data_IF_098542223333
#
_entry.id   IF_098542223333
#
_cell.length_a   1.000
_cell.length_b   1.000
_cell.length_c   1.000
_cell.angle_alpha   90.00
_cell.angle_beta   90.00
_cell.angle_gamma   90.00
#
_symmetry.space_group_name_H-M   'P 1'
#
loop_
_entity.id
_entity.type
_entity.pdbx_description
1 polymer ?
#
# COMPACT_ATOMS: atom_id res chain seq x y z
N UNK A 1 -13.55 27.31 -26.30
CA UNK A 1 -14.61 26.86 -24.92
C UNK A 1 -14.44 28.34 -24.15
N UNK A 2 -15.52 28.78 -23.75
CA UNK A 2 -15.91 29.67 -22.64
C UNK A 2 -15.45 29.38 -21.19
N UNK A 3 -14.05 29.62 -21.13
CA UNK A 3 -13.94 29.79 -19.66
C UNK A 3 -14.60 31.14 -18.86
N UNK A 4 -15.28 30.49 -17.99
CA UNK A 4 -16.66 31.00 -17.21
C UNK A 4 -15.77 32.10 -16.48
N UNK A 5 -16.02 33.41 -16.70
CA UNK A 5 -15.43 34.49 -16.24
C UNK A 5 -15.71 35.15 -14.72
N UNK A 6 -15.03 34.79 -13.94
CA UNK A 6 -15.03 34.72 -12.60
C UNK A 6 -14.55 35.99 -12.11
N UNK A 7 -15.20 36.87 -11.53
CA UNK A 7 -14.69 38.53 -10.77
C UNK A 7 -15.29 38.67 -9.40
N UNK A 8 -14.45 39.61 -8.78
CA UNK A 8 -15.13 40.17 -7.52
C UNK A 8 -14.22 41.36 -7.79
N UNK A 9 -15.35 42.54 -6.70
CA UNK A 9 -15.01 43.54 -6.40
C UNK A 9 -13.78 43.67 -5.05
N UNK A 10 -12.57 44.41 -5.59
CA UNK A 10 -11.80 44.49 -4.28
C UNK A 10 -11.96 45.94 -3.17
N UNK A 11 -11.31 45.94 -2.44
CA UNK A 11 -11.62 46.65 -0.99
C UNK A 11 -11.47 48.13 -1.88
N UNK A 12 -11.45 48.50 -2.86
CA UNK A 12 -10.75 49.83 -3.52
C UNK A 12 -11.77 49.85 -4.48
N UNK A 13 -12.70 49.19 -4.89
CA UNK A 13 -13.69 49.21 -5.66
C UNK A 13 -13.31 48.28 -7.15
N UNK A 14 -11.96 47.77 -7.47
CA UNK A 14 -10.96 46.82 -8.70
C UNK A 14 -11.94 45.84 -8.54
N UNK A 15 -12.24 45.61 -10.05
CA UNK A 15 -12.45 44.54 -10.17
C UNK A 15 -10.90 43.40 -9.95
N UNK A 16 -11.33 42.40 -9.28
CA UNK A 16 -10.02 41.04 -9.63
C UNK A 16 -10.23 39.86 -9.75
N UNK A 17 -9.59 39.08 -10.21
CA UNK A 17 -10.09 37.94 -10.34
C UNK A 17 -9.15 36.87 -8.95
N UNK A 18 -9.99 35.89 -8.82
CA UNK A 18 -9.93 34.75 -7.55
C UNK A 18 -8.96 34.02 -7.99
N UNK A 19 -8.00 33.79 -7.08
CA UNK A 19 -7.27 32.75 -6.58
C UNK A 19 -8.08 31.77 -6.47
N UNK A 20 -8.03 30.56 -7.58
CA UNK A 20 -8.27 29.26 -7.45
C UNK A 20 -8.08 28.15 -7.51
N UNK A 21 -8.15 26.88 -6.55
CA UNK A 21 -7.37 26.10 -6.24
C UNK A 21 -7.93 24.63 -7.01
N UNK A 22 -7.95 23.58 -7.12
CA UNK A 22 -8.52 22.20 -7.17
C UNK A 22 -7.28 20.96 -7.01
N UNK A 23 -8.37 19.95 -6.18
CA UNK A 23 -7.52 18.39 -5.92
C UNK A 23 -8.70 17.73 -5.80
N UNK A 24 -8.00 16.64 -6.08
CA UNK A 24 -9.15 15.36 -6.44
C UNK A 24 -8.45 13.86 -6.13
N UNK A 25 -8.54 12.99 -5.33
CA UNK A 25 -8.70 12.16 -4.79
C UNK A 25 -9.33 11.00 -5.41
N UNK A 26 -8.96 9.56 -5.73
CA UNK A 26 -10.09 8.72 -6.61
C UNK A 26 -9.95 7.34 -6.07
N UNK A 27 -10.49 6.21 -6.60
CA UNK A 27 -10.45 4.90 -6.02
C UNK A 27 -9.28 3.94 -6.55
N UNK A 28 -8.23 4.79 -7.79
CA UNK A 28 -7.34 4.55 -7.72
C UNK A 28 -6.63 4.16 -6.11
N UNK A 29 -6.27 5.13 -5.36
CA UNK A 29 -5.84 4.41 -4.23
C UNK A 29 -5.67 3.43 -3.48
N UNK A 30 -7.37 2.23 -3.93
CA UNK A 30 -7.53 1.37 -3.52
C UNK A 30 -6.92 0.15 -4.38
N UNK A 31 -6.58 0.32 -5.58
CA UNK A 31 -5.49 -0.63 -6.32
C UNK A 31 -4.38 -0.44 -5.76
N UNK A 32 -3.91 0.50 -5.63
CA UNK A 32 -1.90 0.73 -4.93
C UNK A 32 -1.70 0.28 -3.43
N UNK A 33 -3.34 0.07 -2.75
CA UNK A 33 -3.26 -0.53 -1.62
C UNK A 33 -2.88 -1.60 -1.86
N UNK A 34 -4.11 -2.35 -2.58
CA UNK A 34 -4.08 -3.41 -3.22
C UNK A 34 -2.82 -4.23 -3.77
N UNK A 35 -2.01 -3.54 -4.71
CA UNK A 35 -0.46 -4.22 -5.01
C UNK A 35 0.92 -4.33 -4.00
N UNK A 36 0.57 -2.81 -3.26
CA UNK A 36 1.46 -2.62 -2.06
C UNK A 36 1.82 -3.59 -0.88
N UNK A 37 0.58 -4.21 -0.65
CA UNK A 37 0.01 -5.23 0.03
C UNK A 37 -0.22 -6.32 -0.01
N UNK A 38 -0.79 -7.25 -0.77
CA UNK A 38 -1.04 -8.28 -1.52
C UNK A 38 0.39 -9.34 -1.19
N UNK A 39 -0.03 -10.06 -1.16
CA UNK A 39 0.70 -11.43 -1.37
C UNK A 39 0.37 -12.51 -2.56
N UNK A 40 1.19 -13.52 -2.36
CA UNK A 40 0.90 -14.76 -3.39
C UNK A 40 -0.65 -15.71 -2.65
N UNK A 41 -1.12 -15.48 -1.15
CA UNK A 41 -2.36 -15.43 -0.75
C UNK A 41 -3.20 -15.14 -0.55
N UNK A 42 -3.36 -14.11 -1.37
CA UNK A 42 -4.56 -13.46 -1.74
C UNK A 42 -4.30 -11.89 -1.20
N UNK A 43 -5.13 -11.13 -0.75
CA UNK A 43 -5.46 -9.88 -0.28
C UNK A 43 -5.04 -9.90 1.42
N UNK A 44 -4.04 -8.37 1.58
CA UNK A 44 -3.58 -7.95 2.88
C UNK A 44 -4.02 -6.93 3.22
N UNK A 45 -5.12 -6.95 3.67
CA UNK A 45 -5.72 -5.27 4.34
C UNK A 45 -5.56 -4.63 5.67
N UNK A 46 -5.18 -3.18 5.31
CA UNK A 46 -4.65 -2.53 6.53
C UNK A 46 -5.92 -2.43 7.45
N UNK A 47 -5.49 -3.15 8.91
CA UNK A 47 -6.81 -2.77 9.78
C UNK A 47 -7.81 -1.55 9.94
N UNK A 48 -7.57 -0.27 9.54
CA UNK A 48 -8.22 0.59 9.53
C UNK A 48 -9.41 0.87 8.58
N UNK A 49 -9.42 -0.27 7.19
CA UNK A 49 -10.00 0.15 5.85
C UNK A 49 -10.16 -1.41 6.07
N UNK A 50 -9.87 -2.52 6.69
CA UNK A 50 -10.54 -3.57 6.20
C UNK A 50 -11.89 -3.78 7.07
N UNK A 51 -12.88 -4.17 5.78
CA UNK A 51 -14.46 -4.45 6.32
C UNK A 51 -14.43 -5.31 7.39
N UNK A 52 -13.56 -6.41 7.58
CA UNK A 52 -13.69 -7.41 8.89
C UNK A 52 -12.23 -6.83 8.86
N UNK A 53 -11.87 -6.95 10.54
CA UNK A 53 -10.41 -6.87 10.85
C UNK A 53 -10.28 -7.97 11.81
N UNK A 54 -11.50 -9.38 12.16
CA UNK A 54 -11.39 -10.02 12.98
C UNK A 54 -12.03 -11.37 12.32
N UNK A 55 -11.52 -12.68 12.49
CA UNK A 55 -12.04 -13.74 11.91
C UNK A 55 -11.71 -14.47 13.20
N UNK A 56 -13.31 -15.13 14.09
CA UNK A 56 -13.28 -16.10 14.58
C UNK A 56 -13.65 -17.49 14.58
N UNK A 57 -12.56 -18.31 14.25
CA UNK A 57 -13.02 -19.86 13.82
C UNK A 57 -12.63 -20.82 14.91
N UNK A 58 -14.08 -21.47 15.36
CA UNK A 58 -13.98 -22.64 16.41
C UNK A 58 -13.41 -23.80 15.56
N UNK A 59 -12.34 -24.51 16.26
CA UNK A 59 -12.21 -25.72 15.22
C UNK A 59 -12.71 -27.02 15.92
N UNK A 60 -13.64 -27.37 15.11
CA UNK A 60 -14.53 -29.04 15.57
C UNK A 60 -13.65 -30.29 15.63
N UNK A 61 -13.06 -30.37 16.59
CA UNK A 61 -12.70 -32.17 16.71
C UNK A 61 -13.47 -32.63 17.62
N UNK A 62 -14.48 -32.54 18.47
CA UNK A 62 -14.98 -33.28 19.29
C UNK A 62 -16.01 -32.62 19.20
N UNK A 63 -17.28 -33.45 18.88
CA UNK A 63 -18.93 -33.00 19.09
C UNK A 63 -19.42 -32.27 20.30
N UNK A 64 -18.86 -32.97 21.40
CA UNK A 64 -19.27 -32.87 22.79
C UNK A 64 -19.18 -31.15 23.41
N UNK A 65 -17.77 -30.57 22.73
CA UNK A 65 -17.79 -29.74 23.25
C UNK A 65 -17.86 -28.54 22.42
N UNK A 66 -17.98 -28.66 21.39
CA UNK A 66 -18.44 -27.59 19.95
C UNK A 66 -19.22 -26.41 20.10
N UNK A 67 -20.52 -27.14 20.65
CA UNK A 67 -21.73 -25.89 21.06
C UNK A 67 -21.18 -25.06 22.21
N UNK A 68 -19.83 -25.50 23.43
CA UNK A 68 -19.34 -24.83 24.31
C UNK A 68 -18.20 -23.87 23.90
N UNK A 69 -17.52 -24.26 23.06
CA UNK A 69 -16.67 -23.58 21.83
C UNK A 69 -17.38 -22.17 20.82
N UNK A 70 -18.14 -22.99 20.65
CA UNK A 70 -18.75 -21.67 19.37
C UNK A 70 -19.70 -20.79 20.30
N UNK A 71 -20.67 -20.97 21.89
CA UNK A 71 -20.64 -20.01 22.44
C UNK A 71 -19.57 -19.12 22.84
N UNK A 72 -18.38 -19.66 23.79
CA UNK A 72 -17.46 -18.57 23.73
C UNK A 72 -16.98 -18.03 23.14
N UNK A 73 -16.62 -18.20 21.76
CA UNK A 73 -16.65 -17.46 20.52
C UNK A 73 -17.46 -16.35 20.08
N UNK A 74 -18.56 -16.46 20.34
CA UNK A 74 -19.70 -15.64 20.38
C UNK A 74 -19.32 -14.65 21.29
N UNK A 75 -19.29 -14.67 22.77
CA UNK A 75 -18.82 -13.90 23.94
C UNK A 75 -17.65 -13.25 23.64
N UNK A 76 -16.20 -13.73 22.96
CA UNK A 76 -14.79 -13.13 22.55
C UNK A 76 -15.30 -12.22 21.51
N UNK A 77 -16.22 -12.01 20.17
CA UNK A 77 -16.94 -11.62 19.37
C UNK A 77 -17.42 -10.64 20.20
N UNK A 78 -18.33 -10.24 20.78
CA UNK A 78 -19.18 -9.08 21.88
C UNK A 78 -18.19 -8.59 22.63
N UNK A 79 -17.50 -9.07 23.09
CA UNK A 79 -16.56 -8.06 23.69
C UNK A 79 -15.35 -7.19 22.61
N UNK A 80 -15.01 -7.60 21.79
CA UNK A 80 -14.31 -7.55 20.55
C UNK A 80 -15.33 -6.33 19.99
N UNK A 81 -16.37 -6.62 19.24
CA UNK A 81 -17.71 -5.33 19.23
C UNK A 81 -17.49 -4.15 20.15
N UNK A 82 -17.78 -4.44 21.15
CA UNK A 82 -17.66 -3.40 22.32
C UNK A 82 -16.54 -2.38 22.52
N UNK A 83 -15.32 -3.08 22.16
CA UNK A 83 -14.19 -2.78 21.77
C UNK A 83 -14.02 -1.95 20.64
N UNK A 84 -14.85 -1.98 19.78
CA UNK A 84 -14.95 -0.87 18.35
C UNK A 84 -14.15 -1.81 16.71
N UNK A 85 -14.01 -3.01 17.40
CA UNK A 85 -13.14 -4.13 16.11
C UNK A 85 -14.45 -4.74 15.71
N UNK A 86 -14.80 -4.68 14.21
CA UNK A 86 -15.15 -5.14 13.02
C UNK A 86 -14.64 -6.78 13.19
N UNK A 87 -16.06 -7.77 13.58
CA UNK A 87 -15.65 -8.75 13.73
C UNK A 87 -16.88 -9.31 13.39
N UNK A 88 -16.16 -11.15 12.84
CA UNK A 88 -17.04 -12.26 12.54
C UNK A 88 -16.62 -13.58 13.01
N UNK A 89 -17.92 -14.45 13.61
CA UNK A 89 -17.26 -15.25 14.11
C UNK A 89 -17.88 -16.39 12.62
N UNK A 90 -16.59 -17.50 12.40
CA UNK A 90 -17.41 -18.52 11.14
C UNK A 90 -17.42 -19.69 11.59
N UNK A 91 -18.74 -19.89 12.30
CA UNK A 91 -19.21 -21.25 12.60
C UNK A 91 -20.19 -22.55 11.62
N UNK A 92 -19.76 -21.91 10.12
CA UNK A 92 -20.13 -22.85 9.81
C UNK A 92 -19.90 -24.43 9.57
N UNK A 93 -20.67 -25.43 9.51
CA UNK A 93 -19.79 -26.74 9.93
C UNK A 93 -19.85 -27.44 8.60
N UNK A 94 -20.26 -26.88 7.79
CA UNK A 94 -20.16 -27.79 5.94
C UNK A 94 -18.72 -27.36 5.42
N UNK A 95 -17.89 -26.72 6.38
CA UNK A 95 -16.28 -26.41 5.75
C UNK A 95 -15.27 -26.98 6.94
N UNK A 96 -14.20 -27.29 6.65
CA UNK A 96 -13.17 -27.64 7.72
C UNK A 96 -12.21 -26.61 7.80
N UNK A 97 -11.92 -26.52 8.84
CA UNK A 97 -11.38 -25.34 9.62
C UNK A 97 -10.08 -25.04 8.46
N UNK A 98 -8.93 -25.29 7.99
CA UNK A 98 -7.99 -25.05 6.45
C UNK A 98 -8.92 -24.73 5.29
N UNK A 99 -9.89 -24.98 4.82
CA UNK A 99 -10.68 -24.20 4.41
C UNK A 99 -10.57 -23.19 4.24
N UNK A 100 -11.97 -22.31 5.97
CA UNK A 100 -12.00 -21.45 6.29
C UNK A 100 -10.92 -20.45 5.98
N UNK A 101 -9.89 -20.95 6.86
CA UNK A 101 -8.36 -20.30 6.60
C UNK A 101 -7.89 -19.73 5.65
N UNK A 102 -8.09 -20.46 4.67
CA UNK A 102 -7.57 -19.98 3.15
C UNK A 102 -8.59 -18.93 2.40
N UNK A 103 -10.31 -19.11 3.27
CA UNK A 103 -10.96 -18.56 2.63
C UNK A 103 -10.96 -16.95 3.39
N UNK A 104 -10.90 -16.74 4.09
CA UNK A 104 -10.63 -15.60 5.08
C UNK A 104 -9.48 -14.56 4.79
N UNK A 105 -7.81 -15.54 4.75
CA UNK A 105 -6.47 -15.08 4.10
C UNK A 105 -6.40 -14.61 2.63
N UNK A 106 -7.36 -15.23 2.06
CA UNK A 106 -7.41 -14.82 0.59
C UNK A 106 -8.42 -13.46 0.51
N UNK A 107 -9.28 -12.62 1.39
CA UNK A 107 -10.32 -11.55 1.60
C UNK A 107 -9.46 -10.82 2.33
N UNK A 108 -7.77 -11.27 2.91
CA UNK A 108 -7.01 -10.08 3.40
C UNK A 108 -7.60 -9.93 4.70
N UNK A 109 -8.11 -10.58 5.90
CA UNK A 109 -8.86 -10.42 6.97
C UNK A 109 -7.47 -9.81 8.04
N UNK A 110 -7.14 -8.95 8.88
CA UNK A 110 -5.55 -8.51 9.13
C UNK A 110 -5.57 -9.91 10.38
N UNK A 111 -6.71 -10.11 11.08
CA UNK A 111 -5.87 -11.71 12.02
C UNK A 111 -7.29 -12.38 12.43
N UNK A 112 -6.64 -13.40 12.22
CA UNK A 112 -7.76 -14.63 12.63
C UNK A 112 -7.54 -15.03 13.84
N UNK A 113 -8.69 -15.40 14.67
CA UNK A 113 -8.56 -16.13 16.06
C UNK A 113 -8.89 -17.61 16.19
N UNK A 114 -8.07 -18.59 16.50
CA UNK A 114 -8.56 -19.83 16.18
C UNK A 114 -8.64 -20.10 18.11
N UNK A 115 -9.86 -21.11 18.11
CA UNK A 115 -10.08 -21.54 19.45
C UNK A 115 -10.48 -23.17 19.19
N UNK A 116 -9.53 -23.83 19.02
CA UNK A 116 -9.95 -25.30 19.44
C UNK A 116 -10.01 -25.95 20.46
N UNK A 117 -10.19 -27.21 21.06
CA UNK A 117 -10.51 -27.68 22.15
C UNK A 117 -9.18 -27.54 23.32
N UNK A 118 -8.20 -27.70 22.69
CA UNK A 118 -6.55 -27.51 23.98
C UNK A 118 -6.80 -26.08 24.46
N UNK A 119 -6.70 -25.27 23.39
CA UNK A 119 -7.23 -23.63 23.71
C UNK A 119 -7.97 -23.36 24.65
N UNK A 120 -9.38 -23.93 24.62
CA UNK A 120 -10.66 -23.56 25.37
C UNK A 120 -10.57 -24.64 26.70
N UNK A 121 -9.38 -25.72 27.47
CA UNK A 121 -8.97 -26.39 28.13
C UNK A 121 -8.08 -25.14 29.29
N UNK A 122 -7.76 -24.45 28.39
CA UNK A 122 -6.75 -23.35 28.67
C UNK A 122 -7.16 -21.81 28.66
N UNK A 123 -8.33 -21.68 28.54
CA UNK A 123 -9.09 -20.51 28.59
C UNK A 123 -8.09 -19.18 27.84
N UNK A 124 -7.98 -19.79 26.61
CA UNK A 124 -7.25 -18.99 25.61
C UNK A 124 -7.48 -19.12 24.25
N UNK A 125 -7.26 -18.02 23.38
CA UNK A 125 -7.52 -18.49 21.82
C UNK A 125 -6.02 -18.11 21.33
N UNK A 126 -5.29 -18.86 19.91
CA UNK A 126 -4.64 -18.45 19.63
C UNK A 126 -4.92 -17.32 17.85
N UNK A 127 -4.22 -16.81 18.11
CA UNK A 127 -4.14 -15.79 16.92
C UNK A 127 -3.05 -15.95 16.06
N UNK A 128 -3.26 -15.16 14.43
CA UNK A 128 -2.41 -15.33 13.27
C UNK A 128 -2.75 -14.21 12.29
N UNK A 129 -1.49 -13.59 12.77
CA UNK A 129 -1.57 -12.26 11.98
C UNK A 129 -1.97 -12.42 10.26
N UNK A 130 -2.17 -11.80 9.66
CA UNK A 130 -2.40 -12.47 8.24
C UNK A 130 -1.04 -11.64 7.21
N UNK A 131 -0.75 -10.64 7.91
CA UNK A 131 0.74 -9.83 6.89
C UNK A 131 2.09 -10.52 7.17
N UNK A 132 2.13 -11.28 8.14
CA UNK A 132 3.63 -11.94 8.39
C UNK A 132 3.58 -13.19 9.21
N UNK A 133 2.23 -14.16 8.84
CA UNK A 133 1.81 -15.36 9.86
C UNK A 133 2.31 -15.79 11.31
N UNK A 134 2.61 -14.34 12.14
CA UNK A 134 3.25 -14.55 13.31
C UNK A 134 1.67 -14.84 14.20
N UNK A 135 1.63 -15.75 15.37
CA UNK A 135 0.98 -16.43 16.56
C UNK A 135 0.87 -16.04 17.49
N UNK A 136 0.19 -16.62 18.46
CA UNK A 136 0.17 -15.52 20.23
C UNK A 136 -1.22 -16.51 20.49
N UNK A 137 -0.83 -16.93 21.74
CA UNK A 137 -1.62 -17.55 22.38
C UNK A 137 -1.98 -16.31 23.23
N UNK A 138 -3.38 -16.07 23.71
CA UNK A 138 -3.75 -14.80 24.37
C UNK A 138 -4.90 -15.09 25.51
N UNK A 139 -5.10 -15.40 26.40
CA UNK A 139 -5.83 -15.29 27.54
C UNK A 139 -7.34 -15.04 27.25
N UNK A 140 -8.27 -15.44 27.50
CA UNK A 140 -9.65 -14.87 27.31
C UNK A 140 -9.72 -13.64 28.10
N UNK A 141 -9.38 -12.85 29.36
CA UNK A 141 -9.26 -12.02 30.16
C UNK A 141 -8.60 -10.60 29.39
N UNK A 142 -7.75 -10.99 28.79
CA UNK A 142 -7.32 -10.11 27.63
C UNK A 142 -7.26 -9.50 26.17
N UNK A 143 -7.96 -10.84 25.72
CA UNK A 143 -7.88 -11.10 24.18
C UNK A 143 -8.57 -9.67 23.43
N UNK A 144 -9.56 -8.74 24.19
CA UNK A 144 -10.01 -7.97 23.62
C UNK A 144 -8.68 -6.56 23.54
N UNK A 145 -8.46 -5.94 24.41
CA UNK A 145 -7.09 -5.22 24.18
C UNK A 145 -6.16 -5.75 23.43
N UNK A 146 -5.52 -7.02 23.68
CA UNK A 146 -4.45 -7.14 22.63
C UNK A 146 -4.94 -7.08 21.50
N UNK A 147 -5.64 -7.68 20.94
CA UNK A 147 -6.38 -7.52 19.78
C UNK A 147 -6.48 -5.82 19.36
N UNK A 148 -6.65 -5.36 19.95
CA UNK A 148 -6.87 -3.84 19.47
C UNK A 148 -5.29 -3.32 19.32
N UNK A 149 -4.35 -3.54 20.35
CA UNK A 149 -3.11 -3.06 20.03
C UNK A 149 -2.23 -3.87 18.76
N UNK A 150 -2.64 -4.98 18.65
CA UNK A 150 -2.00 -5.64 17.75
C UNK A 150 -2.96 -5.00 16.38
N UNK A 151 -3.82 -4.74 16.38
CA UNK A 151 -4.65 -3.77 14.67
C UNK A 151 -4.08 -2.96 14.79
N UNK A 152 -3.28 -1.72 15.93
CA UNK A 152 -2.62 -0.89 15.45
C UNK A 152 -1.30 -1.27 14.98
N UNK A 153 -0.32 -1.91 15.61
CA UNK A 153 1.20 -2.12 15.50
C UNK A 153 1.45 -2.52 14.13
N UNK A 154 0.09 -3.53 13.84
CA UNK A 154 -0.08 -4.14 12.36
C UNK A 154 0.03 -2.61 11.23
N UNK A 155 -1.09 -1.98 11.38
CA UNK A 155 -0.92 -0.68 10.42
C UNK A 155 -0.22 0.20 10.62
N UNK A 156 0.67 -0.11 11.63
CA UNK A 156 2.06 0.66 11.82
C UNK A 156 3.07 0.11 10.81
N UNK A 157 3.61 -1.32 11.06
CA UNK A 157 4.41 -2.53 10.80
C UNK A 157 4.09 -2.37 8.99
N UNK A 158 3.33 -2.25 8.74
CA UNK A 158 2.75 -2.47 7.41
C UNK A 158 2.99 -1.37 6.46
N UNK A 159 2.78 0.01 6.75
CA UNK A 159 3.40 1.30 6.27
C UNK A 159 4.39 1.17 6.26
N UNK A 160 5.49 1.11 7.74
CA UNK A 160 7.10 1.23 7.70
C UNK A 160 7.49 0.08 6.84
N UNK A 161 7.22 -1.48 6.07
CA UNK A 161 7.45 -2.27 5.68
C UNK A 161 7.62 -1.44 4.17
N UNK A 162 6.80 -1.30 3.86
CA UNK A 162 6.42 -0.56 2.57
C UNK A 162 7.34 0.61 2.24
N UNK A 163 7.20 1.71 3.42
CA UNK A 163 8.18 2.69 3.40
C UNK A 163 9.68 1.99 2.72
N UNK A 164 9.91 1.65 3.77
CA UNK A 164 11.24 0.77 3.62
C UNK A 164 11.73 0.54 2.39
N UNK A 165 10.68 -0.57 2.16
CA UNK A 165 11.17 -0.91 0.57
C UNK A 165 10.72 -0.36 -0.60
N UNK A 166 9.95 1.08 -0.71
CA UNK A 166 9.91 2.10 -1.06
C UNK A 166 11.32 2.98 -1.39
N UNK A 167 11.89 3.26 -0.20
CA UNK A 167 13.07 3.88 0.01
C UNK A 167 14.57 2.94 -0.56
N UNK A 168 14.15 1.79 -0.21
CA UNK A 168 15.56 0.88 -1.13
C UNK A 168 15.10 0.76 -2.18
N UNK A 169 14.17 0.84 -3.12
CA UNK A 169 14.02 0.97 -5.00
C UNK A 169 14.44 2.65 -5.02
N UNK A 170 14.09 3.30 -4.41
CA UNK A 170 14.75 4.88 -4.34
C UNK A 170 16.63 4.76 -4.86
N UNK A 171 17.24 5.40 -6.14
CA UNK A 171 18.66 5.99 -6.03
C UNK A 171 18.81 7.02 -6.83
N UNK A 172 19.62 7.67 -6.12
CA UNK A 172 20.16 8.77 -6.68
C UNK A 172 21.15 8.69 -7.89
N UNK A 173 20.58 9.35 -9.08
CA UNK A 173 21.54 9.03 -10.40
C UNK A 173 22.12 10.54 -10.94
N UNK A 174 23.00 10.64 -11.26
CA UNK A 174 23.21 11.53 -11.78
C UNK A 174 24.30 11.97 -13.13
N UNK A 175 24.25 10.70 -13.31
CA UNK A 175 25.08 10.42 -14.99
C UNK A 175 24.16 9.46 -15.65
N UNK A 176 23.49 10.15 -17.13
CA UNK A 176 22.83 9.23 -17.55
C UNK A 176 22.62 8.07 -18.17
N UNK A 177 24.22 7.35 -17.95
CA UNK A 177 24.55 5.58 -18.02
C UNK A 177 24.22 5.05 -16.98
N UNK A 178 23.69 5.74 -15.93
CA UNK A 178 23.22 4.99 -15.00
C UNK A 178 22.01 4.68 -15.05
N UNK A 179 20.98 5.74 -15.58
CA UNK A 179 19.48 6.15 -15.95
C UNK A 179 18.85 5.02 -16.22
N UNK A 180 18.72 4.76 -17.21
CA UNK A 180 18.35 3.55 -17.69
C UNK A 180 18.34 2.06 -17.51
N UNK A 181 19.25 1.84 -16.96
CA UNK A 181 19.73 0.60 -15.88
C UNK A 181 19.20 0.41 -14.66
N UNK A 182 19.26 1.41 -14.44
CA UNK A 182 18.11 1.58 -12.71
C UNK A 182 16.49 1.61 -12.76
N UNK A 183 16.15 1.65 -14.09
CA UNK A 183 14.97 1.75 -14.55
C UNK A 183 14.54 0.45 -14.86
N UNK A 184 15.79 -0.27 -15.34
CA UNK A 184 15.32 -1.16 -15.96
C UNK A 184 15.08 -2.61 -14.84
N UNK A 185 16.06 -2.32 -13.53
CA UNK A 185 15.85 -2.65 -12.13
C UNK A 185 14.66 -2.41 -11.51
N UNK A 186 13.56 -1.67 -12.13
CA UNK A 186 12.23 -1.28 -11.39
C UNK A 186 12.51 -0.25 -10.29
N UNK A 187 13.75 0.61 -10.08
CA UNK A 187 14.17 1.66 -9.42
C UNK A 187 13.68 2.86 -9.63
N UNK A 188 12.84 3.59 -8.58
CA UNK A 188 12.96 5.26 -8.71
C UNK A 188 14.01 6.06 -9.02
N UNK A 189 14.46 6.74 -9.62
CA UNK A 189 15.79 7.56 -9.80
C UNK A 189 15.49 9.05 -9.62
N UNK A 190 16.37 9.70 -8.56
CA UNK A 190 16.61 11.01 -8.20
C UNK A 190 17.50 11.82 -8.33
N UNK A 191 17.17 12.33 -9.62
CA UNK A 191 18.48 13.46 -10.57
C UNK A 191 18.75 14.34 -10.55
N UNK A 192 19.66 15.20 -10.48
CA UNK A 192 19.52 16.62 -10.62
C UNK A 192 19.28 16.81 -12.20
N UNK A 193 17.83 18.05 -12.37
CA UNK A 193 17.44 18.38 -13.71
C UNK A 193 17.23 20.06 -13.78
N UNK A 194 17.10 20.28 -15.27
CA UNK A 194 17.22 22.02 -15.25
C UNK A 194 16.03 22.15 -15.30
N UNK A 195 14.91 21.42 -15.35
CA UNK A 195 12.86 21.91 -15.26
C UNK A 195 12.85 22.56 -16.65
N UNK A 196 13.05 21.82 -17.66
CA UNK A 196 12.64 22.24 -19.12
C UNK A 196 12.11 21.25 -19.89
N UNK A 197 11.07 21.73 -20.04
CA UNK A 197 9.82 21.05 -20.82
C UNK A 197 10.67 20.01 -21.90
N UNK A 198 11.31 20.65 -23.05
CA UNK A 198 11.72 19.84 -24.15
C UNK A 198 12.56 18.99 -23.80
N UNK A 199 13.92 19.40 -22.94
CA UNK A 199 14.55 18.26 -21.96
C UNK A 199 13.74 17.13 -22.04
N UNK A 200 12.68 17.07 -20.40
CA UNK A 200 11.96 16.44 -20.19
C UNK A 200 11.43 15.32 -21.09
N UNK A 201 10.98 15.88 -22.34
CA UNK A 201 10.51 15.35 -23.43
C UNK A 201 11.57 13.91 -23.81
N UNK A 202 12.82 15.08 -24.69
CA UNK A 202 13.74 14.16 -25.09
C UNK A 202 14.27 13.01 -23.90
N UNK A 203 14.31 13.36 -22.30
CA UNK A 203 14.71 11.71 -21.65
C UNK A 203 13.71 11.12 -21.88
N UNK A 204 12.65 11.13 -22.32
CA UNK A 204 11.62 10.38 -22.06
C UNK A 204 12.18 9.52 -23.70
N UNK A 205 11.84 10.27 -24.62
CA UNK A 205 11.94 9.26 -25.88
C UNK A 205 13.33 8.73 -25.67
N UNK A 206 14.45 9.05 -25.24
CA UNK A 206 15.74 8.62 -25.28
C UNK A 206 15.84 7.38 -24.47
N UNK A 207 15.32 7.46 -23.19
CA UNK A 207 14.97 6.38 -22.15
C UNK A 207 14.20 5.24 -22.81
N UNK A 208 13.39 5.58 -23.88
CA UNK A 208 12.61 4.43 -24.15
C UNK A 208 13.12 3.82 -25.30
N UNK A 209 14.00 4.76 -26.17
CA UNK A 209 14.52 3.95 -27.12
C UNK A 209 15.86 3.07 -26.58
N UNK A 210 16.39 3.24 -25.39
CA UNK A 210 17.54 2.73 -24.62
C UNK A 210 17.18 1.36 -23.94
N UNK A 211 15.82 1.31 -23.33
CA UNK A 211 15.30 0.75 -22.93
C UNK A 211 14.89 -0.68 -23.46
N UNK A 212 13.99 -0.42 -24.81
CA UNK A 212 14.07 -1.48 -26.11
C UNK A 212 15.11 -2.54 -26.62
N UNK A 213 16.03 -1.44 -26.68
CA UNK A 213 17.58 -1.67 -26.88
C UNK A 213 18.00 -2.71 -26.48
N UNK A 214 17.97 -2.43 -25.17
CA UNK A 214 18.57 -3.41 -23.57
C UNK A 214 17.65 -4.41 -24.12
N UNK A 215 16.31 -4.44 -24.04
CA UNK A 215 15.46 -6.13 -23.87
C UNK A 215 15.65 -6.48 -25.15
N UNK A 216 16.27 -5.75 -26.28
CA UNK A 216 16.05 -6.86 -27.44
C UNK A 216 14.99 -6.55 -28.03
N UNK A 217 13.74 -5.72 -27.90
CA UNK A 217 12.23 -5.36 -28.20
C UNK A 217 12.13 -4.78 -29.38
N UNK A 218 11.39 -4.82 -30.24
CA UNK A 218 11.25 -3.69 -31.27
C UNK A 218 10.22 -2.80 -30.71
N UNK A 219 9.17 -3.23 -29.84
CA UNK A 219 8.21 -2.35 -29.36
C UNK A 219 7.94 -2.54 -28.05
N UNK A 220 7.05 -1.68 -26.88
CA UNK A 220 6.42 -2.16 -25.81
C UNK A 220 5.31 -3.36 -26.16
N UNK A 221 5.34 -4.35 -25.17
CA UNK A 221 4.44 -5.09 -25.13
C UNK A 221 3.11 -4.47 -25.10
N UNK A 222 2.34 -4.93 -25.82
CA UNK A 222 0.38 -3.92 -25.79
C UNK A 222 -0.04 -4.68 -24.20
N UNK A 223 0.39 -5.73 -23.67
CA UNK A 223 -0.48 -6.27 -22.66
C UNK A 223 0.22 -5.82 -21.49
N UNK A 224 1.43 -4.89 -21.37
CA UNK A 224 1.90 -4.27 -20.32
C UNK A 224 1.13 -2.85 -20.48
N UNK A 225 0.64 -2.71 -18.82
CA UNK A 225 -0.15 -1.77 -18.75
C UNK A 225 1.17 -0.08 -18.41
N UNK A 226 2.32 -0.73 -18.23
CA UNK A 226 2.93 0.50 -18.18
C UNK A 226 4.15 0.94 -19.54
N UNK A 227 4.07 2.27 -19.92
CA UNK A 227 5.50 2.44 -20.84
C UNK A 227 6.69 1.79 -20.43
N UNK A 228 7.81 1.64 -21.26
CA UNK A 228 9.31 1.34 -20.49
C UNK A 228 9.69 2.71 -20.71
N UNK A 229 9.30 3.90 -21.04
CA UNK A 229 9.51 5.21 -21.15
C UNK A 229 9.51 5.78 -19.33
N UNK A 230 10.62 6.66 -19.15
CA UNK A 230 10.53 7.72 -17.95
C UNK A 230 9.73 8.57 -18.37
N UNK A 231 9.23 9.10 -17.25
CA UNK A 231 8.62 9.96 -17.12
C UNK A 231 8.88 11.01 -15.93
N UNK A 232 9.04 11.82 -15.52
CA UNK A 232 9.16 12.69 -13.96
C UNK A 232 7.83 12.18 -13.40
N UNK A 233 7.81 12.23 -12.43
CA UNK A 233 6.61 11.84 -11.36
C UNK A 233 6.50 12.73 -10.63
N UNK A 234 7.46 13.52 -10.07
CA UNK A 234 7.64 14.84 -9.20
C UNK A 234 8.71 15.85 -8.67
N UNK A 235 8.45 17.41 -8.35
CA UNK A 235 9.89 17.52 -7.63
C UNK A 235 9.54 17.40 -6.46
N UNK A 236 10.48 16.50 -5.48
CA UNK A 236 10.15 16.33 -4.28
C UNK A 236 10.14 17.58 -3.10
N UNK A 237 9.10 17.96 -2.40
CA UNK A 237 9.68 19.11 -1.60
C UNK A 237 10.80 19.27 -0.51
N UNK A 238 11.04 17.97 -0.40
CA UNK A 238 12.18 17.22 0.62
C UNK A 238 13.29 17.33 -0.29
N UNK A 239 14.06 18.56 -0.92
CA UNK A 239 15.51 18.40 -1.86
C UNK A 239 16.78 17.61 -0.73
N UNK A 240 17.66 16.65 -1.30
CA UNK A 240 18.90 16.43 -0.98
C UNK A 240 19.79 18.23 -0.52
N UNK A 241 20.42 18.18 0.73
CA UNK A 241 20.97 19.13 0.58
C UNK A 241 22.17 19.18 0.14
N UNK A 242 22.83 20.89 -0.31
CA UNK A 242 23.91 20.81 -0.64
C UNK A 242 23.85 21.49 -2.07
N UNK A 243 25.11 21.89 -3.40
CA UNK A 243 24.96 22.11 -4.41
C UNK A 243 24.45 21.21 -5.16
N UNK A 244 23.55 21.61 -6.23
CA UNK A 244 22.96 20.49 -7.11
C UNK A 244 24.39 20.01 -8.08
N UNK A 245 24.35 19.14 -8.70
CA UNK A 245 25.13 18.77 -9.68
C UNK A 245 24.70 18.97 -11.11
N UNK A 246 25.26 19.50 -12.26
CA UNK A 246 24.97 19.84 -13.16
C UNK A 246 23.37 18.73 -13.39
N UNK A 247 22.68 19.12 -14.54
CA UNK A 247 21.46 18.25 -15.22
C UNK A 247 22.18 16.98 -15.73
N UNK A 248 21.65 15.80 -15.39
CA UNK A 248 21.94 14.45 -15.95
C UNK A 248 21.95 14.38 -17.24
N UNK A 249 21.01 14.82 -17.92
CA UNK A 249 20.79 14.44 -19.12
C UNK A 249 21.55 15.49 -20.02
N UNK A 250 21.78 16.60 -19.73
CA UNK A 250 22.13 18.09 -20.88
C UNK A 250 23.38 18.54 -20.35
N UNK A 251 24.00 18.02 -18.93
CA UNK A 251 24.98 18.85 -18.38
C UNK A 251 24.97 20.28 -18.20
N UNK A 252 23.55 21.01 -18.37
CA UNK A 252 23.38 22.60 -18.23
C UNK A 252 22.96 22.55 -16.55
N UNK A 253 23.41 23.69 -15.97
CA UNK A 253 23.38 24.03 -14.24
C UNK A 253 21.65 23.45 -14.41
N UNK A 254 21.52 22.73 -13.26
CA UNK A 254 19.94 21.66 -12.51
C UNK A 254 19.60 22.71 -11.80
N UNK A 255 18.28 22.89 -11.63
CA UNK A 255 17.71 23.87 -10.87
C UNK A 255 16.54 22.81 -9.68
N UNK A 256 16.81 21.73 -9.91
CA UNK A 256 16.17 20.86 -8.80
C UNK A 256 16.83 19.17 -8.96
N UNK A 257 16.55 18.67 -7.72
CA UNK A 257 15.96 17.16 -7.94
C UNK A 257 15.09 16.96 -8.38
N UNK A 258 14.61 15.93 -9.31
CA UNK A 258 13.64 15.35 -9.86
C UNK A 258 13.43 13.73 -9.97
N UNK A 259 12.77 13.53 -9.40
CA UNK A 259 11.84 12.13 -9.28
C UNK A 259 11.43 11.09 -10.56
N UNK A 260 11.84 10.09 -11.13
CA UNK A 260 11.73 9.57 -12.39
C UNK A 260 11.50 8.19 -12.14
N UNK A 261 10.65 7.87 -12.89
CA UNK A 261 10.12 6.24 -12.76
C UNK A 261 9.20 6.15 -14.54
N UNK A 262 9.14 4.56 -14.54
CA UNK A 262 7.95 4.04 -15.24
C UNK A 262 6.78 4.52 -14.65
N UNK A 263 5.52 5.03 -15.59
CA UNK A 263 4.29 5.32 -15.00
C UNK A 263 3.37 4.28 -15.38
N UNK A 264 2.26 3.70 -14.67
CA UNK A 264 0.71 3.26 -14.78
C UNK A 264 -0.07 4.00 -15.63
#
# INVERSE_FOLDING_TARGET
GLTPKIEYEGSKGEKAIPWQNSWGLTTRTIGVMVMVHSDNQGLVLPPRVAPLQVVIIPINLKKELYDAQVATCHEIAKSLEAAGVRVRVDDRDNYNPGWKYNYWELKGIPLRVELGPKDYEKQQVRLVRRDNNEKADVPWSIVSQHVALTLVKMQHEMLAKATAERDANLCRVTKWEQFVPALALGKLCLTPFCDELEEEENVKTRSKAEALAMSGEEGEDERCATSVAAKTLCIPYDQPPGPLPPCFATGKPAKAWVLWGRSY
#
